data_IF_239641809273
#
_entry.id   IF_239641809273
#
_cell.length_a   1.000
_cell.length_b   1.000
_cell.length_c   1.000
_cell.angle_alpha   90.00
_cell.angle_beta   90.00
_cell.angle_gamma   90.00
#
_symmetry.space_group_name_H-M   'P 1'
#
loop_
_entity.id
_entity.type
_entity.pdbx_description
1 polymer ?
#
# COMPACT_ATOMS: atom_id res chain seq x y z
N UNK A 1 -24.42 -6.92 31.72
CA UNK A 1 -22.69 -6.70 31.77
C UNK A 1 -22.06 -7.48 29.96
N UNK A 2 -22.30 -8.59 29.89
CA UNK A 2 -22.01 -9.07 28.86
C UNK A 2 -22.44 -8.15 27.50
N UNK A 3 -23.67 -7.78 27.31
CA UNK A 3 -24.57 -6.59 26.07
C UNK A 3 -23.18 -5.08 26.19
N UNK A 4 -23.31 -4.71 27.05
CA UNK A 4 -21.97 -3.80 27.31
C UNK A 4 -20.67 -4.00 26.71
N UNK A 5 -20.32 -5.15 27.39
CA UNK A 5 -19.17 -5.52 26.45
C UNK A 5 -18.80 -5.87 25.13
N UNK A 6 -19.87 -6.36 24.11
CA UNK A 6 -20.30 -6.39 23.19
C UNK A 6 -20.09 -5.45 22.39
N UNK A 7 -21.05 -4.08 23.39
CA UNK A 7 -21.14 -2.88 22.78
C UNK A 7 -19.59 -2.07 22.70
N UNK A 8 -19.02 -2.08 23.64
CA UNK A 8 -17.92 -1.68 23.60
C UNK A 8 -16.81 -2.21 22.52
N UNK A 9 -16.80 -3.57 22.32
CA UNK A 9 -16.40 -4.35 21.41
C UNK A 9 -16.60 -3.80 19.92
N UNK A 10 -17.57 -3.74 19.74
CA UNK A 10 -18.51 -3.48 18.38
C UNK A 10 -17.70 -1.84 17.76
N UNK A 11 -18.04 -1.30 18.88
CA UNK A 11 -17.31 0.69 18.79
C UNK A 11 -15.59 -0.10 18.82
N UNK A 12 -15.10 -0.73 19.60
CA UNK A 12 -13.29 -0.75 18.88
C UNK A 12 -13.31 -1.26 17.78
N UNK A 13 -14.16 -2.05 17.17
CA UNK A 13 -14.00 -3.08 15.78
C UNK A 13 -14.27 -2.08 14.86
N UNK A 14 -15.68 -1.11 15.00
CA UNK A 14 -15.75 0.40 13.80
C UNK A 14 -14.20 1.09 13.84
N UNK A 15 -13.52 1.24 15.01
CA UNK A 15 -12.44 2.54 14.58
C UNK A 15 -11.50 1.33 14.33
N UNK A 16 -11.19 0.16 14.05
CA UNK A 16 -10.25 -0.75 13.25
C UNK A 16 -10.39 -0.79 12.09
N UNK A 17 -11.74 -0.75 11.67
CA UNK A 17 -12.04 -0.35 10.81
C UNK A 17 -11.59 0.84 9.53
N UNK A 18 -12.29 1.81 10.59
CA UNK A 18 -12.11 3.21 10.17
C UNK A 18 -10.46 3.37 9.98
N UNK A 19 -9.73 2.73 10.38
CA UNK A 19 -8.28 2.71 11.07
C UNK A 19 -7.52 1.71 9.67
N UNK A 20 -8.02 0.75 8.98
CA UNK A 20 -8.29 0.22 8.00
C UNK A 20 -8.19 1.01 7.01
N UNK A 21 -9.23 1.63 6.40
CA UNK A 21 -9.63 2.74 5.56
C UNK A 21 -8.38 3.68 5.31
N UNK A 22 -8.43 4.36 6.25
CA UNK A 22 -7.25 5.17 6.52
C UNK A 22 -5.80 5.02 5.83
N UNK A 23 -5.26 3.40 6.12
CA UNK A 23 -3.61 3.06 5.67
C UNK A 23 -3.75 2.63 4.65
N UNK A 24 -5.63 1.94 3.91
CA UNK A 24 -5.72 2.18 2.75
C UNK A 24 -5.19 2.69 1.45
N UNK A 25 -6.03 4.49 2.15
CA UNK A 25 -5.87 5.19 1.13
C UNK A 25 -4.08 5.49 1.09
N UNK A 26 -3.28 5.86 2.18
CA UNK A 26 -2.17 5.81 2.67
C UNK A 26 -1.34 4.94 1.31
N UNK A 27 -1.97 3.67 1.29
CA UNK A 27 -0.91 2.14 0.48
C UNK A 27 -1.04 2.88 -0.69
N UNK A 28 -2.46 3.37 -1.26
CA UNK A 28 -2.62 4.00 -2.75
C UNK A 28 -2.07 5.29 -2.96
N UNK A 29 -1.49 5.96 -2.23
CA UNK A 29 -0.97 7.11 -2.93
C UNK A 29 0.70 6.51 -2.59
N UNK A 30 1.17 5.44 -1.93
CA UNK A 30 2.36 4.76 -2.00
C UNK A 30 2.54 4.17 -3.43
N UNK A 31 1.61 3.59 -3.91
CA UNK A 31 1.35 2.69 -5.31
C UNK A 31 1.89 3.54 -6.35
N UNK A 32 1.03 5.31 -6.24
CA UNK A 32 1.28 5.56 -7.20
C UNK A 32 2.21 6.81 -7.21
N UNK A 33 2.47 7.08 -6.47
CA UNK A 33 4.21 7.47 -6.42
C UNK A 33 5.56 6.58 -6.68
N UNK A 34 5.16 5.05 -6.65
CA UNK A 34 6.16 3.98 -6.87
C UNK A 34 5.80 3.95 -8.46
N UNK A 35 4.20 4.06 -9.22
CA UNK A 35 4.37 3.93 -10.25
C UNK A 35 5.07 5.06 -10.94
N UNK A 36 4.72 6.56 -10.53
CA UNK A 36 5.47 7.47 -11.46
C UNK A 36 7.01 7.68 -10.81
N UNK A 37 7.43 6.85 -9.66
CA UNK A 37 9.17 6.58 -9.42
C UNK A 37 9.53 6.11 -10.76
N UNK A 38 8.58 5.04 -11.13
CA UNK A 38 9.13 4.09 -12.25
C UNK A 38 8.92 4.26 -13.41
N UNK A 39 8.33 5.42 -13.91
CA UNK A 39 8.08 5.64 -15.20
C UNK A 39 9.35 7.10 -15.29
N UNK A 40 9.36 7.24 -14.52
CA UNK A 40 10.94 8.69 -13.86
C UNK A 40 12.04 7.75 -14.59
N UNK A 41 11.82 6.48 -13.56
CA UNK A 41 13.51 6.17 -13.74
C UNK A 41 13.15 5.15 -15.42
N UNK A 42 12.35 5.33 -15.98
CA UNK A 42 12.56 5.06 -17.71
C UNK A 42 13.10 5.72 -18.27
N UNK A 43 12.27 7.25 -18.51
CA UNK A 43 12.44 8.13 -18.82
C UNK A 43 14.01 8.78 -18.70
N UNK A 44 14.59 8.54 -17.76
CA UNK A 44 16.13 8.51 -17.07
C UNK A 44 16.43 7.51 -18.23
N UNK A 45 16.43 6.24 -18.36
CA UNK A 45 17.09 5.11 -19.03
C UNK A 45 17.30 5.18 -20.35
N UNK A 46 16.05 5.95 -20.77
CA UNK A 46 16.03 6.30 -22.33
C UNK A 46 16.83 7.07 -22.64
N UNK A 47 17.20 8.35 -21.69
CA UNK A 47 17.78 9.55 -21.91
C UNK A 47 19.04 8.86 -21.72
N UNK A 48 19.93 8.85 -20.72
CA UNK A 48 20.87 8.00 -20.43
C UNK A 48 21.46 7.06 -21.81
N UNK A 49 20.87 5.68 -22.09
CA UNK A 49 20.83 5.15 -23.78
C UNK A 49 21.09 6.02 -24.94
N UNK A 50 20.22 7.64 -25.13
CA UNK A 50 20.55 8.58 -25.65
C UNK A 50 22.15 9.08 -25.86
N UNK A 51 22.53 9.29 -24.95
CA UNK A 51 24.05 10.00 -24.52
C UNK A 51 24.66 9.28 -24.30
N UNK A 52 25.12 7.92 -24.52
CA UNK A 52 25.67 7.36 -25.21
C UNK A 52 26.64 6.53 -23.71
N UNK A 53 28.63 7.10 -24.81
CA UNK A 53 28.97 6.59 -23.29
C UNK A 53 28.76 7.38 -22.26
N UNK A 54 28.57 8.70 -22.37
CA UNK A 54 28.56 9.44 -21.14
C UNK A 54 27.39 8.87 -20.25
N UNK A 55 26.66 8.32 -21.03
CA UNK A 55 25.09 8.22 -20.12
C UNK A 55 25.37 6.95 -19.40
N UNK A 56 26.43 5.96 -19.69
CA UNK A 56 26.67 4.70 -18.46
C UNK A 56 26.02 4.47 -17.51
N UNK A 57 26.97 6.23 -16.07
CA UNK A 57 26.65 5.91 -15.15
C UNK A 57 25.07 5.82 -14.23
N UNK A 58 24.69 6.96 -15.37
CA UNK A 58 22.70 7.39 -15.41
C UNK A 58 22.32 6.46 -15.46
N UNK A 59 22.26 5.26 -16.76
CA UNK A 59 21.71 4.06 -16.59
C UNK A 59 21.75 2.93 -15.54
N UNK A 60 23.06 3.10 -15.09
CA UNK A 60 22.95 1.98 -13.65
C UNK A 60 21.90 2.63 -12.53
N UNK A 61 22.05 4.21 -12.60
CA UNK A 61 21.59 4.46 -11.65
C UNK A 61 19.78 4.34 -11.68
N UNK A 62 19.21 4.39 -12.80
CA UNK A 62 17.88 4.57 -13.26
C UNK A 62 17.38 3.17 -13.26
N UNK A 63 18.14 1.98 -13.46
CA UNK A 63 17.89 0.46 -13.36
C UNK A 63 17.41 0.55 -11.89
N UNK A 64 18.34 0.62 -11.28
CA UNK A 64 18.22 0.82 -9.53
C UNK A 64 16.94 1.39 -8.81
N UNK A 65 17.34 2.27 -9.81
CA UNK A 65 15.51 3.21 -9.14
C UNK A 65 14.78 2.49 -9.54
N UNK A 66 14.19 1.98 -10.78
CA UNK A 66 13.54 1.24 -11.08
C UNK A 66 13.15 -0.02 -10.85
N UNK A 67 13.92 -0.82 -10.27
CA UNK A 67 13.96 -1.83 -9.54
C UNK A 67 13.41 -1.76 -8.08
N UNK A 68 13.64 -0.68 -7.53
CA UNK A 68 13.21 -0.26 -6.31
C UNK A 68 11.58 0.59 -6.23
N UNK A 69 11.31 0.64 -7.34
CA UNK A 69 9.77 1.22 -7.83
C UNK A 69 9.20 0.24 -7.64
N UNK A 70 9.66 -1.04 -8.41
CA UNK A 70 8.74 -2.34 -8.63
C UNK A 70 8.37 -3.04 -7.30
N UNK A 71 9.80 -3.43 -6.54
CA UNK A 71 9.71 -3.68 -4.89
C UNK A 71 8.66 -2.84 -3.89
N UNK A 72 8.46 -1.84 -4.39
CA UNK A 72 7.84 -0.83 -3.66
C UNK A 72 6.13 -0.80 -3.90
N UNK A 73 6.14 -0.85 -5.17
CA UNK A 73 4.51 -1.61 -5.83
C UNK A 73 3.99 -2.80 -5.06
N UNK A 74 5.19 -3.71 -4.82
CA UNK A 74 4.99 -5.63 -4.65
C UNK A 74 4.72 -5.03 -2.92
N UNK A 75 5.40 -4.69 -2.31
CA UNK A 75 5.31 -4.16 -0.73
C UNK A 75 3.42 -3.55 -0.98
N UNK A 76 3.45 -3.01 -1.36
CA UNK A 76 2.62 -2.28 -1.32
C UNK A 76 1.13 -3.07 -1.49
N UNK A 77 1.15 -3.95 -2.02
CA UNK A 77 0.05 -4.63 -2.43
C UNK A 77 -0.36 -5.89 -1.43
N UNK A 78 0.97 -6.55 -1.47
CA UNK A 78 1.00 -7.13 0.06
C UNK A 78 0.62 -7.00 1.42
N UNK A 79 1.00 -5.02 1.61
CA UNK A 79 0.42 -4.55 2.64
C UNK A 79 -1.45 -3.87 2.35
N UNK A 80 -1.91 -3.88 1.33
CA UNK A 80 -2.97 -3.71 0.65
C UNK A 80 -3.94 -4.84 1.12
N UNK A 81 -3.35 -6.07 0.50
CA UNK A 81 -4.17 -7.20 1.11
C UNK A 81 -4.19 -7.80 2.31
N UNK A 82 -2.98 -7.44 3.59
CA UNK A 82 -3.19 -7.55 4.80
C UNK A 82 -4.45 -6.58 5.72
N UNK A 83 -4.40 -5.65 4.66
CA UNK A 83 -5.69 -4.28 5.19
C UNK A 83 -7.09 -4.70 4.81
N UNK A 84 -7.03 -5.44 3.70
CA UNK A 84 -8.41 -5.61 3.37
C UNK A 84 -8.73 -7.06 4.24
N UNK A 85 -8.03 -7.64 4.94
CA UNK A 85 -8.16 -9.03 5.16
C UNK A 85 -8.84 -8.78 7.04
N UNK A 86 -7.79 -7.27 7.60
CA UNK A 86 -8.60 -6.54 8.89
C UNK A 86 -10.00 -6.40 8.43
N UNK A 87 -10.17 -5.55 7.32
CA UNK A 87 -11.42 -4.81 6.93
C UNK A 87 -12.58 -6.01 7.32
N UNK A 88 -12.31 -6.93 6.21
CA UNK A 88 -13.14 -8.36 6.76
C UNK A 88 -13.47 -8.73 7.88
N UNK A 89 -12.20 -8.61 8.54
CA UNK A 89 -12.53 -9.41 9.77
C UNK A 89 -12.94 -9.03 10.78
N UNK A 90 -13.01 -6.83 10.57
CA UNK A 90 -13.43 -6.43 11.36
C UNK A 90 -14.59 -6.14 11.15
N UNK A 91 -15.47 -6.28 10.00
CA UNK A 91 -16.82 -6.14 9.98
C UNK A 91 -17.35 -7.61 10.17
N UNK A 92 -16.96 -8.44 9.68
CA UNK A 92 -17.58 -9.75 10.68
C UNK A 92 -17.95 -9.77 12.06
N UNK A 93 -16.42 -9.41 12.94
CA UNK A 93 -16.78 -9.51 14.20
C UNK A 93 -17.81 -8.34 14.51
N UNK A 94 -17.94 -7.26 14.02
CA UNK A 94 -19.63 -6.98 14.51
C UNK A 94 -20.66 -6.84 14.06
N UNK A 95 -20.59 -7.76 13.22
CA UNK A 95 -22.21 -8.80 12.78
C UNK A 95 -21.83 -9.51 13.73
N UNK A 96 -21.33 -10.30 14.44
CA UNK A 96 -21.58 -11.49 15.49
C UNK A 96 -21.69 -10.90 16.67
N UNK A 97 -21.32 -9.68 16.92
CA UNK A 97 -21.51 -8.40 18.40
C UNK A 97 -23.35 -8.30 18.10
N UNK A 98 -23.49 -7.92 16.80
CA UNK A 98 -25.14 -6.80 16.69
C UNK A 98 -26.28 -8.23 16.66
N UNK A 99 -25.52 -9.58 16.40
CA UNK A 99 -26.95 -10.49 16.06
C UNK A 99 -26.36 -11.52 17.53
N UNK A 100 -25.62 -11.32 18.57
CA UNK A 100 -25.84 -11.62 19.67
C UNK A 100 -25.89 -10.94 21.15
#
# INVERSE_FOLDING_TARGET
>A
QVSKQMADMSVQMNHLGAHGEKIGAVIKVIEDIAEQTNLLALNAAIEAARAGEFGRGFAVVADEVRALAERTTKATQEVGEIIQAIQVGTQEAVTYTEDG
#
